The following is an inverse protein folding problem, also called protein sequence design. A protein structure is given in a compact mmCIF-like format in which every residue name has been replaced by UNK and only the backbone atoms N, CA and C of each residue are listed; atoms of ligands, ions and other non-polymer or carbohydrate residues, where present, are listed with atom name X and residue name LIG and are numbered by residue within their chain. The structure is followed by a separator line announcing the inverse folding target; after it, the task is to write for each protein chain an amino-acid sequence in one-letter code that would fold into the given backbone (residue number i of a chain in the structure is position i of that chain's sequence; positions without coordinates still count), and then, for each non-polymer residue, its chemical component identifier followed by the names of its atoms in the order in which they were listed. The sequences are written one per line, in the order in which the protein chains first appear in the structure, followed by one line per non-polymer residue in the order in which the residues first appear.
data_IF_857123582951
#
_entry.id   IF_857123582951
#
_cell.length_a   1.000
_cell.length_b   1.000
_cell.length_c   1.000
_cell.angle_alpha   90.00
_cell.angle_beta   90.00
_cell.angle_gamma   90.00
#
_symmetry.space_group_name_H-M   'P 1'
#
loop_
_entity.id
_entity.type
_entity.pdbx_description
1 polymer ?
#
# COMPACT_ATOMS: atom_id res chain seq x y z
N UNK A 1 11.59 -35.01 6.79
CA UNK A 1 10.72 -34.96 6.16
C UNK A 1 9.73 -33.89 6.57
N UNK A 2 9.27 -32.94 5.94
CA UNK A 2 8.98 -31.32 6.14
C UNK A 2 10.20 -30.94 5.65
N UNK A 3 10.47 -30.13 4.36
CA UNK A 3 9.42 -29.58 3.64
C UNK A 3 8.26 -28.39 4.23
N UNK A 4 8.61 -26.69 4.05
CA UNK A 4 7.92 -26.03 3.93
C UNK A 4 8.63 -25.18 4.63
N UNK A 5 9.47 -23.90 3.02
CA UNK A 5 9.77 -22.87 3.77
C UNK A 5 9.99 -21.92 2.06
N UNK A 6 9.42 -22.44 1.15
CA UNK A 6 9.72 -21.85 -0.57
C UNK A 6 8.32 -20.87 -0.64
N UNK A 7 7.43 -20.55 -0.11
CA UNK A 7 6.40 -19.86 0.07
C UNK A 7 6.43 -18.17 0.22
N UNK A 8 8.11 -17.92 0.82
CA UNK A 8 7.88 -16.16 1.36
C UNK A 8 8.69 -15.68 0.34
N UNK A 9 9.78 -16.07 -0.58
CA UNK A 9 10.41 -15.65 -1.65
C UNK A 9 9.33 -15.64 -3.01
N UNK A 10 8.46 -16.72 -3.65
CA UNK A 10 7.34 -16.74 -4.35
C UNK A 10 6.34 -14.82 -4.17
N UNK A 11 6.43 -14.97 -3.05
CA UNK A 11 5.66 -13.60 -2.72
C UNK A 11 5.93 -12.44 -3.15
N UNK A 12 6.97 -12.21 -3.46
CA UNK A 12 8.45 -10.96 -4.11
C UNK A 12 7.90 -10.97 -6.02
N UNK A 13 7.98 -11.94 -6.14
CA UNK A 13 7.90 -12.30 -7.39
C UNK A 13 6.77 -12.40 -7.75
N UNK A 14 5.73 -12.42 -7.30
CA UNK A 14 4.04 -11.92 -7.71
C UNK A 14 4.02 -10.51 -7.71
N UNK A 15 4.58 -9.15 -7.22
CA UNK A 15 4.83 -7.98 -8.04
C UNK A 15 5.67 -7.36 -9.32
N UNK A 16 5.70 -8.45 -9.57
CA UNK A 16 6.51 -8.95 -10.87
C UNK A 16 5.92 -9.85 -11.91
N UNK A 17 4.74 -9.52 -12.35
CA UNK A 17 4.07 -10.35 -13.09
C UNK A 17 4.96 -11.65 -14.28
N UNK A 18 5.94 -11.98 -13.49
CA UNK A 18 6.12 -13.75 -13.80
C UNK A 18 5.36 -14.43 -14.08
N UNK A 19 4.42 -14.49 -15.00
CA UNK A 19 3.75 -15.69 -15.83
C UNK A 19 4.50 -16.64 -16.35
N UNK A 20 4.59 -17.85 -16.63
CA UNK A 20 5.33 -18.89 -17.34
C UNK A 20 4.96 -18.86 -18.60
N UNK A 21 5.59 -18.57 -19.30
CA UNK A 21 5.91 -18.29 -20.95
C UNK A 21 4.04 -19.49 -21.64
N UNK A 22 3.20 -18.18 -21.35
CA UNK A 22 2.21 -18.35 -22.44
C UNK A 22 2.02 -16.78 -22.95
N UNK A 23 2.29 -16.96 -24.52
CA UNK A 23 1.91 -15.42 -25.46
C UNK A 23 0.16 -15.20 -24.59
N UNK A 24 0.48 -14.39 -23.64
CA UNK A 24 -1.02 -14.49 -23.43
C UNK A 24 -1.32 -12.94 -23.90
N UNK A 25 -2.46 -12.69 -25.03
CA UNK A 25 -2.90 -11.91 -25.68
C UNK A 25 -3.72 -11.53 -24.61
N UNK A 26 -4.06 -10.44 -23.59
CA UNK A 26 -5.20 -10.26 -22.67
C UNK A 26 -5.74 -8.66 -23.54
N UNK A 27 -6.56 -9.22 -24.50
CA UNK A 27 -7.80 -8.07 -24.88
C UNK A 27 -9.09 -7.40 -24.98
N UNK A 28 -8.89 -7.07 -24.09
CA UNK A 28 -10.61 -6.22 -24.11
C UNK A 28 -10.28 -5.03 -24.66
N UNK A 29 -10.64 -4.98 -26.08
CA UNK A 29 -11.03 -3.50 -26.73
C UNK A 29 -9.87 -2.95 -26.86
N UNK A 30 -9.28 -2.84 -28.00
CA UNK A 30 -7.95 -1.74 -28.48
C UNK A 30 -6.94 -1.88 -28.11
N UNK A 31 -6.77 -2.95 -27.23
CA UNK A 31 -5.20 -2.80 -25.94
C UNK A 31 -4.82 -4.38 -26.63
N UNK A 32 -3.42 -4.20 -27.16
CA UNK A 32 -2.81 -5.46 -27.29
C UNK A 32 -1.48 -5.72 -26.35
N UNK A 33 -1.58 -6.85 -25.81
CA UNK A 33 -0.36 -6.81 -25.28
C UNK A 33 0.13 -8.18 -25.56
N UNK A 34 1.66 -8.42 -25.82
CA UNK A 34 2.77 -9.64 -25.87
C UNK A 34 3.61 -9.53 -25.47
N UNK A 35 3.96 -10.96 -24.43
CA UNK A 35 5.46 -10.82 -23.95
C UNK A 35 5.61 -11.78 -24.40
N UNK A 36 7.12 -12.45 -24.47
CA UNK A 36 8.16 -13.57 -24.41
C UNK A 36 9.35 -12.94 -23.84
N UNK A 37 10.03 -14.21 -22.99
CA UNK A 37 11.22 -14.44 -22.86
C UNK A 37 11.99 -15.51 -23.37
N UNK A 38 13.41 -15.72 -23.12
CA UNK A 38 14.31 -16.65 -23.28
C UNK A 38 15.37 -16.89 -22.81
N UNK A 39 15.72 -17.97 -21.93
CA UNK A 39 17.05 -18.02 -21.11
C UNK A 39 17.58 -19.42 -21.58
N UNK A 40 19.09 -18.99 -21.17
CA UNK A 40 19.75 -19.92 -21.63
C UNK A 40 21.37 -19.21 -20.59
N UNK A 41 22.15 -20.22 -20.01
CA UNK A 41 23.34 -19.55 -19.54
C UNK A 41 23.38 -18.80 -18.28
N UNK A 42 22.69 -18.56 -17.63
CA UNK A 42 22.01 -17.91 -16.10
C UNK A 42 21.81 -17.06 -16.23
N UNK A 43 21.14 -16.52 -17.27
CA UNK A 43 20.25 -15.24 -18.27
C UNK A 43 18.98 -15.45 -19.01
N UNK A 44 18.12 -14.73 -18.34
CA UNK A 44 16.78 -14.43 -19.09
C UNK A 44 17.02 -13.58 -20.21
N UNK A 45 16.90 -12.79 -21.86
CA UNK A 45 16.11 -12.25 -21.80
C UNK A 45 14.91 -11.95 -22.09
N UNK A 46 14.11 -10.96 -22.17
CA UNK A 46 12.47 -10.78 -22.46
C UNK A 46 12.62 -9.75 -23.18
N UNK A 47 11.35 -9.14 -24.16
CA UNK A 47 10.57 -8.84 -24.96
C UNK A 47 9.45 -8.59 -24.77
N UNK A 48 8.90 -7.03 -24.69
CA UNK A 48 7.52 -7.10 -24.48
C UNK A 48 6.77 -5.83 -25.08
N UNK A 49 5.66 -5.93 -25.74
CA UNK A 49 4.84 -4.94 -26.49
C UNK A 49 3.75 -4.73 -25.74
N UNK A 50 3.01 -3.34 -25.86
CA UNK A 50 1.67 -2.81 -25.56
C UNK A 50 1.14 -1.70 -26.55
N UNK A 51 0.23 -1.69 -27.25
CA UNK A 51 -0.65 -1.00 -27.67
C UNK A 51 -1.79 -0.30 -26.41
N UNK A 52 -1.27 0.90 -26.44
CA UNK A 52 -2.57 2.01 -25.70
C UNK A 52 -4.13 1.99 -26.27
N UNK A 53 -4.42 2.59 -25.39
CA UNK A 53 -6.34 3.23 -25.77
C UNK A 53 -5.99 4.30 -27.17
N UNK A 54 -5.07 4.61 -27.22
CA UNK A 54 -4.96 5.64 -28.28
C UNK A 54 -3.93 5.63 -29.93
N UNK A 55 -3.83 3.96 -29.52
CA UNK A 55 -2.99 3.58 -30.67
C UNK A 55 -1.73 3.75 -30.61
N UNK A 56 -1.10 4.29 -29.26
CA UNK A 56 0.40 4.14 -29.23
C UNK A 56 1.14 3.06 -28.61
N UNK A 57 2.23 2.49 -29.57
CA UNK A 57 2.80 1.48 -29.00
C UNK A 57 4.07 1.42 -27.83
N UNK A 58 4.03 0.68 -27.21
CA UNK A 58 5.43 0.91 -25.92
C UNK A 58 5.84 -0.31 -26.32
N UNK A 59 7.33 -0.33 -26.52
CA UNK A 59 8.06 -1.62 -26.63
C UNK A 59 9.32 -2.17 -25.63
N UNK A 60 9.38 -2.80 -24.98
CA UNK A 60 10.47 -2.81 -23.75
C UNK A 60 11.27 -4.52 -23.82
N UNK A 61 12.39 -4.43 -24.03
CA UNK A 61 13.16 -5.08 -24.17
C UNK A 61 14.22 -5.63 -23.15
N UNK A 62 15.08 -6.46 -22.40
CA UNK A 62 15.98 -6.32 -21.75
C UNK A 62 16.30 -7.64 -21.00
N UNK A 63 17.60 -7.91 -20.35
CA UNK A 63 18.31 -9.11 -19.68
C UNK A 63 17.93 -9.68 -18.17
N UNK A 64 17.48 -10.36 -17.58
CA UNK A 64 17.92 -10.77 -16.20
C UNK A 64 18.91 -11.88 -16.58
N UNK A 65 20.15 -11.09 -15.12
CA UNK A 65 21.02 -12.37 -15.03
C UNK A 65 21.46 -12.72 -13.60
N UNK A 66 21.33 -13.58 -13.46
CA UNK A 66 21.42 -14.27 -11.94
C UNK A 66 23.20 -13.85 -11.90
N UNK A 67 23.68 -13.44 -11.03
CA UNK A 67 24.92 -13.27 -10.45
C UNK A 67 25.60 -14.11 -9.10
N UNK A 68 24.66 -14.59 -8.62
CA UNK A 68 25.14 -15.56 -7.46
C UNK A 68 23.73 -15.83 -7.16
N UNK A 69 23.78 -16.41 -5.76
CA UNK A 69 22.52 -17.55 -4.82
C UNK A 69 22.07 -15.80 -4.59
N UNK A 70 20.90 -16.22 -4.55
CA UNK A 70 20.09 -14.59 -4.11
C UNK A 70 20.47 -13.58 -4.90
N UNK A 71 21.27 -13.35 -5.92
CA UNK A 71 21.80 -12.38 -6.60
C UNK A 71 21.36 -12.19 -7.78
N UNK A 72 20.66 -11.23 -8.51
CA UNK A 72 20.28 -10.85 -10.03
C UNK A 72 20.81 -9.68 -10.28
N UNK A 73 21.02 -9.18 -11.84
CA UNK A 73 21.00 -8.04 -12.00
C UNK A 73 19.92 -7.74 -13.29
N UNK A 74 19.54 -6.79 -13.72
CA UNK A 74 18.79 -6.62 -14.96
C UNK A 74 19.28 -5.27 -15.58
N UNK A 75 19.22 -5.26 -17.24
CA UNK A 75 19.46 -4.01 -17.93
C UNK A 75 17.98 -4.10 -18.51
N UNK A 76 17.56 -3.30 -19.39
CA UNK A 76 16.90 -3.12 -20.46
C UNK A 76 16.37 -1.80 -21.46
N UNK A 77 16.00 -2.05 -22.17
CA UNK A 77 15.07 -0.59 -23.00
C UNK A 77 14.04 -0.31 -23.45
N UNK A 78 13.20 0.61 -22.61
CA UNK A 78 12.06 1.04 -23.16
C UNK A 78 11.41 1.91 -24.14
N UNK A 79 10.99 1.72 -25.41
CA UNK A 79 10.45 2.96 -26.53
C UNK A 79 9.15 2.96 -26.09
N UNK A 80 9.05 4.68 -26.15
CA UNK A 80 7.42 4.96 -25.75
C UNK A 80 7.32 5.07 -27.17
N UNK A 81 5.89 5.59 -26.89
CA UNK A 81 5.27 5.53 -28.15
C UNK A 81 5.43 6.98 -29.46
N UNK A 82 6.19 7.27 -28.75
CA UNK A 82 7.09 8.65 -29.77
C UNK A 82 8.44 8.50 -30.13
N UNK A 83 8.70 7.07 -29.70
CA UNK A 83 10.38 6.52 -30.02
C UNK A 83 11.19 7.09 -29.19
N UNK A 84 10.96 7.85 -27.69
CA UNK A 84 11.56 8.11 -26.85
C UNK A 84 12.34 7.04 -26.50
N UNK A 85 13.94 7.02 -26.30
CA UNK A 85 14.21 5.45 -25.67
C UNK A 85 14.71 5.89 -23.98
N UNK A 86 13.98 4.47 -22.75
CA UNK A 86 14.27 4.85 -21.50
C UNK A 86 15.22 3.65 -21.32
N UNK A 87 16.64 3.71 -21.01
CA UNK A 87 17.36 2.84 -20.80
C UNK A 87 17.11 2.59 -18.95
N UNK A 88 17.16 1.36 -18.71
CA UNK A 88 16.99 1.01 -17.13
C UNK A 88 18.25 -0.35 -16.97
N UNK A 89 18.43 -0.16 -15.33
CA UNK A 89 19.41 -1.12 -14.75
C UNK A 89 19.00 -1.29 -13.38
N UNK A 90 19.30 -2.14 -13.19
CA UNK A 90 19.05 -2.55 -11.86
C UNK A 90 19.78 -3.99 -10.94
N UNK A 91 20.05 -4.07 -9.93
CA UNK A 91 20.36 -5.03 -9.11
C UNK A 91 19.78 -5.29 -7.72
N UNK A 92 19.49 -6.82 -7.61
CA UNK A 92 18.73 -7.17 -6.72
C UNK A 92 19.53 -8.09 -5.61
N UNK A 93 20.36 -8.15 -4.40
CA UNK A 93 20.98 -8.89 -3.73
C UNK A 93 19.91 -9.14 -2.03
N UNK A 94 19.61 -10.52 -2.10
CA UNK A 94 19.23 -11.64 -0.99
C UNK A 94 19.89 -12.40 -0.28
N UNK A 95 20.18 -11.64 0.81
CA UNK A 95 21.54 -12.24 1.51
C UNK A 95 21.27 -12.06 3.12
N UNK A 96 21.90 -12.87 4.19
CA UNK A 96 21.56 -12.53 5.36
C UNK A 96 20.40 -12.02 5.82
N UNK A 97 19.35 -12.46 5.21
CA UNK A 97 17.53 -12.33 5.73
C UNK A 97 16.88 -10.74 5.30
N UNK A 98 18.06 -10.44 4.54
CA UNK A 98 18.15 -8.53 3.84
C UNK A 98 17.72 -9.11 2.56
N UNK A 99 16.85 -8.66 1.87
CA UNK A 99 17.09 -8.39 -0.03
C UNK A 99 17.03 -6.52 -0.13
N UNK A 100 17.83 -6.07 -0.65
CA UNK A 100 17.93 -5.24 -1.56
C UNK A 100 18.11 -4.76 -3.32
N UNK A 101 17.40 -4.04 -3.27
CA UNK A 101 17.25 -3.53 -4.94
C UNK A 101 17.71 -2.14 -5.19
N UNK A 102 18.80 -1.81 -6.16
CA UNK A 102 19.20 -0.62 -6.59
C UNK A 102 18.95 -0.70 -7.88
N UNK A 103 18.20 0.26 -8.63
CA UNK A 103 17.66 0.39 -9.97
C UNK A 103 18.34 1.78 -10.52
N UNK A 104 17.99 2.39 -11.69
CA UNK A 104 18.25 3.74 -12.57
C UNK A 104 17.56 3.07 -13.48
N UNK A 105 17.08 4.86 -13.96
CA UNK A 105 15.90 4.46 -15.23
C UNK A 105 16.93 5.98 -16.15
N UNK A 106 17.60 6.25 -17.42
CA UNK A 106 17.95 7.38 -18.07
C UNK A 106 16.82 7.55 -19.09
N UNK A 107 16.67 8.92 -19.01
CA UNK A 107 15.54 9.37 -20.28
C UNK A 107 15.55 9.83 -21.30
N UNK A 108 15.60 9.84 -22.37
CA UNK A 108 15.60 10.34 -23.86
C UNK A 108 16.98 11.06 -23.53
N UNK A 109 16.54 12.73 -22.49
CA UNK A 109 17.29 13.08 -22.80
C UNK A 109 18.60 13.55 -21.45
N UNK A 110 18.84 12.20 -20.62
CA UNK A 110 19.85 11.72 -20.07
C UNK A 110 19.96 12.41 -18.74
N UNK A 111 18.71 12.71 -18.45
CA UNK A 111 18.39 12.31 -17.22
C UNK A 111 18.18 11.18 -16.13
N UNK A 112 18.83 10.89 -14.97
CA UNK A 112 18.37 9.51 -14.57
C UNK A 112 17.32 9.93 -13.12
N UNK A 113 16.59 8.63 -12.60
CA UNK A 113 15.85 8.50 -12.25
C UNK A 113 16.54 7.00 -11.42
N UNK A 114 16.83 7.28 -10.33
CA UNK A 114 17.63 6.29 -9.42
C UNK A 114 16.82 5.89 -8.35
N UNK A 115 16.70 4.36 -8.35
CA UNK A 115 15.64 3.55 -7.38
C UNK A 115 16.18 3.21 -6.50
N UNK A 116 15.89 2.88 -4.89
CA UNK A 116 16.51 1.90 -4.03
C UNK A 116 16.18 1.71 -2.89
N UNK A 117 15.95 0.04 -2.92
CA UNK A 117 15.59 -0.56 -1.61
C UNK A 117 15.88 -1.24 -0.89
N UNK A 118 15.41 -1.86 0.61
CA UNK A 118 15.48 -2.89 1.40
C UNK A 118 14.21 -3.54 1.88
N UNK A 119 14.08 -5.08 2.29
CA UNK A 119 13.23 -5.68 2.89
C UNK A 119 13.86 -6.23 3.46
N UNK A 120 14.19 -6.49 5.46
CA UNK A 120 14.86 -6.83 5.77
C UNK A 120 13.36 -7.82 6.98
N UNK A 121 14.11 -9.04 6.93
CA UNK A 121 12.99 -9.94 8.00
C UNK A 121 14.20 -10.46 9.03
N UNK A 122 13.79 -10.03 10.30
CA UNK A 122 14.03 -10.41 11.55
C UNK A 122 13.95 -11.62 12.27
N UNK A 123 12.94 -11.62 11.88
CA UNK A 123 12.36 -12.64 12.37
C UNK A 123 10.74 -13.23 11.63
N UNK A 124 10.19 -14.32 12.16
CA UNK A 124 9.01 -14.37 12.02
C UNK A 124 7.89 -13.58 12.07
N UNK A 125 7.30 -12.89 11.18
CA UNK A 125 6.33 -11.56 11.57
C UNK A 125 6.35 -10.11 11.96
N UNK A 126 8.09 -10.12 11.61
CA UNK A 126 8.75 -8.66 11.62
C UNK A 126 9.64 -8.06 10.61
N UNK A 127 9.06 -7.62 10.14
CA UNK A 127 9.88 -7.12 8.82
C UNK A 127 9.86 -5.13 8.97
N UNK A 128 11.32 -5.30 8.56
CA UNK A 128 11.36 -3.66 8.04
C UNK A 128 11.54 -2.86 6.54
N UNK A 129 11.43 -2.42 6.40
CA UNK A 129 11.46 -2.16 4.58
C UNK A 129 11.86 -0.68 4.65
N UNK A 130 12.79 -0.25 3.42
CA UNK A 130 13.08 1.11 2.98
C UNK A 130 12.88 1.66 1.83
N UNK A 131 12.35 2.21 1.05
CA UNK A 131 12.43 2.44 -0.39
C UNK A 131 12.79 3.94 -0.75
N UNK A 132 13.67 4.64 -2.06
CA UNK A 132 13.89 5.64 -2.41
C UNK A 132 13.52 6.00 -3.71
N UNK A 133 13.02 7.10 -4.12
CA UNK A 133 13.24 7.36 -5.48
C UNK A 133 14.14 8.66 -5.30
N UNK A 134 14.58 9.25 -6.30
CA UNK A 134 15.83 9.86 -6.49
C UNK A 134 15.94 10.63 -8.02
N UNK A 135 15.48 11.95 -7.89
CA UNK A 135 15.56 12.20 -9.57
C UNK A 135 15.95 13.96 -9.23
N UNK A 136 16.10 14.71 -10.17
CA UNK A 136 16.44 15.79 -10.56
C UNK A 136 15.67 17.12 -9.41
N UNK A 137 14.73 16.30 -9.03
CA UNK A 137 13.76 17.19 -8.16
C UNK A 137 14.02 16.72 -6.52
N UNK A 138 15.24 15.82 -6.27
CA UNK A 138 15.39 15.48 -5.18
C UNK A 138 14.70 14.34 -4.55
N UNK A 139 14.76 13.49 -3.17
CA UNK A 139 14.85 12.57 -3.04
C UNK A 139 13.11 12.12 -2.52
N UNK A 140 12.46 11.06 -2.88
CA UNK A 140 11.25 10.60 -2.50
C UNK A 140 11.76 9.68 -1.33
N UNK A 141 11.43 9.58 -0.33
CA UNK A 141 11.85 7.79 0.91
C UNK A 141 10.24 7.25 1.34
N UNK A 142 10.31 6.46 1.48
CA UNK A 142 9.23 5.39 2.15
C UNK A 142 9.83 4.53 3.34
N UNK A 143 9.30 4.40 4.44
CA UNK A 143 10.10 3.20 5.43
C UNK A 143 8.73 2.45 5.85
N UNK A 144 8.62 1.69 5.90
CA UNK A 144 7.52 0.81 6.48
C UNK A 144 8.74 -0.89 8.04
N UNK A 145 7.58 -0.41 8.62
CA UNK A 145 7.54 -2.15 9.76
C UNK A 145 6.32 -2.48 9.59
N UNK A 146 6.65 -3.82 9.73
CA UNK A 146 5.50 -5.14 10.79
C UNK A 146 6.02 -5.48 11.55
N UNK A 147 5.22 -5.59 13.06
CA UNK A 147 5.87 -6.25 14.06
C UNK A 147 4.62 -7.17 14.54
N UNK A 148 4.56 -8.52 14.87
CA UNK A 148 3.25 -9.40 14.90
C UNK A 148 4.09 -10.05 16.27
N UNK A 149 3.18 -9.78 17.26
CA UNK A 149 3.18 -10.69 18.73
C UNK A 149 1.96 -10.84 19.52
N UNK A 150 2.10 -11.94 20.01
CA UNK A 150 0.81 -12.12 21.23
C UNK A 150 -0.43 -11.88 20.79
N UNK A 151 -0.54 -12.50 19.10
CA UNK A 151 -1.91 -12.28 18.54
C UNK A 151 -2.45 -10.87 18.30
N UNK A 152 -1.45 -9.85 18.42
CA UNK A 152 -1.76 -8.51 17.82
C UNK A 152 -0.52 -8.53 16.16
N UNK A 153 -0.98 -7.54 15.50
CA UNK A 153 0.24 -7.14 14.63
C UNK A 153 0.22 -5.68 14.81
N UNK A 154 1.05 -5.05 15.05
CA UNK A 154 1.36 -3.43 14.02
C UNK A 154 2.13 -3.09 12.89
N UNK A 155 1.46 -2.27 12.08
CA UNK A 155 2.37 -1.76 10.82
C UNK A 155 2.16 -0.05 10.80
N UNK A 156 3.43 -0.10 10.45
CA UNK A 156 3.76 1.59 11.02
C UNK A 156 4.75 1.65 9.50
N UNK A 157 4.29 2.92 8.69
CA UNK A 157 5.01 3.48 7.38
C UNK A 157 4.71 4.89 7.30
N UNK A 158 6.22 5.30 6.75
CA UNK A 158 6.12 6.97 6.57
C UNK A 158 6.21 7.34 5.35
N UNK A 159 6.12 8.08 4.56
CA UNK A 159 6.62 8.44 3.28
C UNK A 159 7.03 9.90 3.01
N UNK A 160 8.42 10.50 2.87
CA UNK A 160 8.54 11.27 2.67
C UNK A 160 9.40 11.92 1.45
N UNK A 161 8.94 13.81 1.53
CA UNK A 161 9.24 14.02 0.11
C UNK A 161 10.39 14.75 0.38
N UNK A 162 11.22 15.74 -1.09
CA UNK A 162 12.21 16.41 -1.12
C UNK A 162 12.35 17.26 0.08
N UNK A 163 10.79 18.18 0.41
CA UNK A 163 11.07 19.36 1.39
C UNK A 163 10.83 19.10 2.45
N UNK A 164 11.21 17.91 3.06
CA UNK A 164 10.98 17.19 4.57
C UNK A 164 9.55 17.01 4.60
N UNK A 165 8.32 17.83 4.23
CA UNK A 165 6.94 17.06 4.56
C UNK A 165 6.65 15.53 4.29
N UNK A 166 6.42 15.20 5.36
CA UNK A 166 5.91 14.00 5.62
C UNK A 166 4.37 13.26 5.94
N UNK A 167 4.21 11.86 5.32
CA UNK A 167 2.46 11.33 6.58
C UNK A 167 3.17 9.98 6.64
N UNK A 168 2.86 9.96 7.52
CA UNK A 168 2.88 8.74 8.46
C UNK A 168 1.54 7.90 8.61
N UNK A 169 1.83 6.45 8.82
CA UNK A 169 0.67 5.58 9.05
C UNK A 169 0.83 4.76 10.15
N UNK A 170 -0.13 4.29 10.80
CA UNK A 170 0.06 2.72 11.30
C UNK A 170 -1.47 2.02 11.65
N UNK A 171 -0.92 1.12 10.91
CA UNK A 171 -2.31 0.21 11.60
C UNK A 171 -1.68 -0.77 12.60
N UNK A 172 -2.82 -0.89 13.48
CA UNK A 172 -2.58 -2.55 14.23
C UNK A 172 -3.97 -3.68 13.68
N UNK A 173 -3.66 -4.98 14.15
CA UNK A 173 -4.73 -5.79 14.21
C UNK A 173 -4.33 -6.69 15.85
N UNK A 174 -5.96 -6.97 16.45
CA UNK A 174 -5.26 -7.45 17.54
C UNK A 174 -6.31 -8.38 17.27
N UNK A 175 -6.30 -9.56 17.75
CA UNK A 175 -7.18 -11.06 18.02
C UNK A 175 -7.73 -11.12 19.63
N UNK A 176 -8.95 -10.17 19.76
CA UNK A 176 -9.58 -9.87 20.68
C UNK A 176 -10.43 -11.38 21.71
N UNK A 177 -10.74 -12.25 20.61
CA UNK A 177 -11.30 -13.41 20.85
C UNK A 177 -11.07 -14.73 19.67
N UNK A 178 -11.02 -15.61 19.68
CA UNK A 178 -11.28 -16.98 18.40
C UNK A 178 -12.26 -16.15 17.82
N UNK A 179 -11.72 -16.14 16.28
CA UNK A 179 -12.16 -15.42 14.89
C UNK A 179 -12.54 -13.97 15.26
N UNK A 180 -12.45 -13.46 16.21
CA UNK A 180 -12.80 -11.51 16.07
C UNK A 180 -11.28 -10.77 16.42
N UNK A 181 -10.75 -10.15 15.27
CA UNK A 181 -10.07 -9.27 15.25
C UNK A 181 -10.12 -7.63 15.15
N UNK A 182 -9.93 -6.92 16.11
CA UNK A 182 -9.98 -5.23 15.84
C UNK A 182 -8.94 -4.47 15.59
N UNK A 183 -9.59 -4.01 14.30
CA UNK A 183 -8.24 -3.14 13.46
C UNK A 183 -8.60 -1.66 13.91
N UNK A 184 -7.47 -0.77 13.91
CA UNK A 184 -7.39 0.76 13.55
C UNK A 184 -6.44 0.74 12.60
N UNK A 185 -6.67 2.46 11.97
CA UNK A 185 -5.38 2.70 11.10
C UNK A 185 -6.09 3.97 11.63
N UNK A 186 -4.42 4.61 11.88
CA UNK A 186 -3.98 6.04 11.92
C UNK A 186 -3.41 6.74 10.82
N UNK A 187 -3.59 8.01 10.23
CA UNK A 187 -2.47 8.32 9.31
C UNK A 187 -2.52 9.70 9.64
N UNK A 188 -0.98 10.46 9.54
CA UNK A 188 -0.64 11.67 10.01
C UNK A 188 -0.41 12.52 8.80
N UNK A 189 -0.95 13.71 8.34
CA UNK A 189 -0.83 14.11 7.17
C UNK A 189 0.64 15.09 7.75
N UNK A 190 1.29 16.07 6.81
CA UNK A 190 2.31 16.51 6.86
C UNK A 190 2.67 17.93 7.31
N UNK A 191 1.09 18.49 7.99
CA UNK A 191 0.67 19.34 8.78
C UNK A 191 0.55 19.17 10.14
N UNK A 192 0.63 17.68 10.27
CA UNK A 192 0.36 17.06 11.71
C UNK A 192 -0.92 16.88 12.12
N UNK A 193 -1.89 16.93 11.00
CA UNK A 193 -3.56 16.62 11.21
C UNK A 193 -3.39 15.08 11.24
N UNK A 194 -4.05 14.37 12.17
CA UNK A 194 -4.32 12.96 12.37
C UNK A 194 -5.71 12.52 12.14
N UNK A 195 -5.72 11.15 11.15
CA UNK A 195 -7.33 10.58 11.39
C UNK A 195 -7.35 9.53 11.49
N UNK A 196 -7.77 9.32 12.49
CA UNK A 196 -8.21 7.48 13.17
C UNK A 196 -9.53 6.79 12.40
N UNK A 197 -9.26 5.48 12.20
CA UNK A 197 -10.35 4.96 11.87
C UNK A 197 -10.08 3.38 12.74
N UNK A 198 -11.10 3.01 12.44
CA UNK A 198 -11.58 1.35 13.44
C UNK A 198 -12.37 0.82 13.42
N UNK A 199 -12.08 -0.72 13.20
CA UNK A 199 -13.58 -1.79 12.92
C UNK A 199 -13.05 -2.85 13.73
N UNK A 200 -13.91 -4.16 14.20
CA UNK A 200 -14.24 -5.57 14.39
C UNK A 200 -14.53 -6.23 12.86
N UNK A 201 -13.53 -7.12 12.62
CA UNK A 201 -13.72 -8.27 11.86
C UNK A 201 -14.55 -9.68 12.54
N UNK A 202 -15.50 -10.22 12.97
CA UNK A 202 -15.30 -11.60 12.98
C UNK A 202 -15.51 -12.33 12.06
N UNK A 203 -14.60 -13.53 12.22
CA UNK A 203 -14.56 -14.76 11.04
C UNK A 203 -15.94 -15.42 10.70
N UNK A 204 -16.59 -15.03 9.52
CA UNK A 204 -18.21 -15.63 9.36
C UNK A 204 -19.51 -14.81 9.20
N UNK A 205 -19.25 -13.70 9.67
CA UNK A 205 -20.26 -12.56 9.54
C UNK A 205 -19.59 -11.70 8.13
N UNK A 206 -21.25 -11.13 8.02
CA UNK A 206 -20.62 -10.35 6.61
C UNK A 206 -20.21 -9.16 7.32
N UNK A 207 -19.46 -8.55 6.34
CA UNK A 207 -18.57 -7.26 6.58
C UNK A 207 -19.75 -6.18 7.00
N UNK A 208 -20.06 -5.52 8.45
CA UNK A 208 -21.22 -4.26 8.35
C UNK A 208 -19.68 -3.36 8.73
N UNK A 209 -19.65 -2.45 7.55
CA UNK A 209 -18.92 -1.00 7.40
C UNK A 209 -19.91 -0.43 8.11
N UNK A 210 -19.33 0.34 9.59
CA UNK A 210 -19.90 1.33 10.61
C UNK A 210 -18.85 2.33 9.85
N UNK A 211 -19.96 3.08 9.34
CA UNK A 211 -19.17 4.61 8.60
C UNK A 211 -19.30 5.69 10.03
N UNK A 212 -18.38 6.23 10.53
CA UNK A 212 -18.20 7.10 11.42
C UNK A 212 -18.91 8.39 10.99
N UNK A 213 -19.49 9.00 11.63
CA UNK A 213 -20.06 10.47 11.39
C UNK A 213 -18.55 11.19 11.19
N UNK A 214 -18.44 12.49 10.53
CA UNK A 214 -17.54 13.40 9.93
C UNK A 214 -17.17 13.95 10.88
N UNK A 215 -16.08 14.05 11.35
CA UNK A 215 -15.61 14.96 12.55
C UNK A 215 -15.80 16.47 12.79
N UNK A 216 -16.64 16.85 13.78
CA UNK A 216 -17.11 17.87 14.48
C UNK A 216 -15.84 18.74 14.44
N UNK A 217 -15.65 19.58 13.58
CA UNK A 217 -14.56 20.86 13.82
C UNK A 217 -14.66 21.50 14.79
N UNK A 218 -14.06 21.82 16.27
CA UNK A 218 -13.92 22.24 17.13
C UNK A 218 -13.30 23.64 17.18
N UNK A 219 -13.56 25.03 16.69
CA UNK A 219 -13.20 25.81 16.67
C UNK A 219 -12.21 26.14 18.09
N UNK A 220 -11.31 25.87 18.27
CA UNK A 220 -10.98 26.77 19.59
C UNK A 220 -10.67 28.08 19.60
N UNK A 221 -11.44 28.25 20.33
CA UNK A 221 -11.31 30.60 20.42
C UNK A 221 -10.47 30.73 21.80
N UNK A 222 -9.57 31.97 21.76
CA UNK A 222 -8.24 32.26 22.48
C UNK A 222 -8.74 32.31 23.58
N UNK A 223 -7.58 31.42 24.58
CA UNK A 223 -7.63 31.50 25.83
C UNK A 223 -7.90 32.35 26.76
N UNK A 224 -9.05 32.84 27.59
CA UNK A 224 -8.70 33.89 28.93
C UNK A 224 -8.25 33.24 30.31
N UNK A 225 -7.24 33.38 30.78
CA UNK A 225 -6.80 32.41 31.94
C UNK A 225 -7.98 32.90 33.29
N UNK A 226 -8.25 31.73 33.90
CA UNK A 226 -8.98 31.83 34.65
C UNK A 226 -8.20 30.92 35.96
N UNK A 227 -8.54 30.87 37.00
CA UNK A 227 -7.71 30.43 38.39
C UNK A 227 -7.89 29.06 38.49
N UNK A 228 -6.95 28.42 39.73
CA UNK A 228 -6.96 26.79 39.96
C UNK A 228 -8.09 26.53 40.86
N UNK A 229 -8.96 25.35 40.12
CA UNK A 229 -9.95 24.93 41.38
C UNK A 229 -9.54 23.40 41.72
N UNK A 230 -10.51 22.92 42.56
CA UNK A 230 -9.97 21.62 43.31
C UNK A 230 -10.30 20.45 42.52
N UNK A 231 -10.20 19.53 43.03
CA UNK A 231 -10.19 18.21 43.10
C UNK A 231 -11.76 17.69 43.16
N UNK A 232 -12.34 17.39 42.16
CA UNK A 232 -14.00 16.62 42.42
C UNK A 232 -13.45 15.33 42.04
N UNK A 233 -14.13 14.26 42.83
CA UNK A 233 -14.39 13.04 43.04
C UNK A 233 -15.44 12.41 41.76
N UNK A 234 -15.29 11.82 40.49
CA UNK A 234 -16.49 11.62 39.91
C UNK A 234 -16.64 10.15 40.08
N UNK A 235 -18.38 10.40 40.64
CA UNK A 235 -19.24 9.23 41.07
C UNK A 235 -19.05 7.90 39.40
N UNK A 236 -19.54 6.98 39.50
CA UNK A 236 -19.60 5.96 38.45
C UNK A 236 -20.69 6.05 37.72
N UNK A 237 -20.58 6.29 36.59
CA UNK A 237 -21.93 6.47 35.71
C UNK A 237 -22.99 5.40 35.75
N UNK A 238 -23.91 5.70 35.99
CA UNK A 238 -25.65 5.04 35.65
C UNK A 238 -25.68 4.30 34.37
N UNK A 239 -26.32 3.17 34.53
CA UNK A 239 -26.31 2.43 32.91
C UNK A 239 -27.21 3.07 31.91
N UNK A 240 -26.36 2.81 30.61
CA UNK A 240 -27.14 3.92 29.72
C UNK A 240 -28.38 3.31 29.15
N UNK A 241 -29.90 3.59 29.43
CA UNK A 241 -30.87 3.21 28.03
C UNK A 241 -30.67 3.50 27.29
N UNK A 242 -30.78 2.46 26.20
CA UNK A 242 -30.61 2.44 25.12
C UNK A 242 -31.79 2.70 24.05
N UNK A 243 -31.79 3.87 24.06
CA UNK A 243 -33.15 4.55 23.27
C UNK A 243 -32.80 4.98 21.77
N UNK A 244 -33.44 3.39 20.57
CA UNK A 244 -33.68 3.91 19.15
C UNK A 244 -33.64 5.10 19.11
N UNK A 245 -33.05 5.95 18.65
CA UNK A 245 -33.58 7.50 17.48
C UNK A 245 -34.64 6.57 16.78
N UNK A 246 -35.63 7.10 16.64
CA UNK A 246 -36.97 7.45 15.50
C UNK A 246 -36.40 8.61 14.77
N UNK A 247 -36.88 8.24 13.61
CA UNK A 247 -36.12 8.88 12.64
C UNK A 247 -37.08 9.38 11.36
N UNK A 248 -37.66 10.56 11.44
CA UNK A 248 -38.39 10.98 10.30
C UNK A 248 -38.05 11.39 9.52
N UNK A 249 -38.56 10.53 8.49
CA UNK A 249 -38.64 10.47 6.93
C UNK A 249 -39.20 10.94 6.29
N UNK A 250 -38.87 12.35 5.42
CA UNK A 250 -39.99 12.92 4.57
C UNK A 250 -40.61 12.19 3.07
N UNK A 251 -41.36 13.24 2.89
CA UNK A 251 -41.82 12.65 1.95
C UNK A 251 -40.80 11.76 0.55
N UNK A 252 -40.80 10.58 -0.16
CA UNK A 252 -40.22 10.39 -0.85
C UNK A 252 -40.46 9.46 -1.32
N UNK A 253 -40.15 9.14 -3.36
CA UNK A 253 -40.48 7.98 -4.02
C UNK A 253 -40.07 6.58 -3.56
N UNK A 254 -40.40 5.43 -3.93
CA UNK A 254 -39.82 4.25 -3.62
C UNK A 254 -40.20 3.18 -4.78
N UNK A 255 -39.63 2.87 -5.94
CA UNK A 255 -40.11 2.10 -6.74
C UNK A 255 -41.60 2.69 -7.87
N UNK A 256 -41.23 3.95 -7.61
CA UNK A 256 -42.88 4.60 -8.18
C UNK A 256 -44.16 4.79 -7.54
N UNK A 257 -43.95 4.18 -6.15
CA UNK A 257 -44.86 4.69 -5.17
C UNK A 257 -44.65 6.27 -4.66
N UNK A 258 -45.59 6.61 -4.50
CA UNK A 258 -45.45 8.05 -3.54
C UNK A 258 -45.36 7.36 -1.83
N UNK A 259 -44.64 7.66 -1.18
CA UNK A 259 -44.49 7.69 0.46
C UNK A 259 -44.79 8.77 1.31
N UNK A 260 -45.84 8.81 1.64
CA UNK A 260 -46.08 10.12 2.93
C UNK A 260 -45.31 10.19 4.12
N UNK A 261 -44.67 11.14 4.19
CA UNK A 261 -44.04 11.18 5.90
C UNK A 261 -44.39 10.14 6.50
N UNK A 262 -43.16 9.65 7.04
CA UNK A 262 -43.34 8.54 8.17
C UNK A 262 -42.34 8.47 9.14
N UNK A 263 -42.03 7.96 10.18
CA UNK A 263 -41.52 7.63 11.36
C UNK A 263 -40.42 6.18 11.13
N UNK A 264 -39.48 6.24 10.82
CA UNK A 264 -38.69 4.75 11.22
C UNK A 264 -37.81 4.52 12.64
#
# INVERSE_FOLDING_TARGET
MKKIHLAACASLLIALGIEPALAGVSGYGREASVRGASCGGGSCTHGSAFVGPRGGLTTNYGTVTHTGPGQFANTGTTVGPRGGRYEHSGTTNCGGGTCTHDGSVTTPHGQTIDTAGSVTRSSPGHYSSTETVTGANGTYTHTASTNCAGGGCTHSASASGPNGHSVSWTDTATRVAPGVVTTTTSVTGPRGGTVATGGVVVAGAPRVAVVAPPPSVTVVAPAVVAAPATVAVVPAPAPAVVVRPRVWVPEHWVGGVWVTGHWS
#
